data_IF_154392865868
#
_entry.id   IF_154392865868
#
_cell.length_a   1.000
_cell.length_b   1.000
_cell.length_c   1.000
_cell.angle_alpha   90.00
_cell.angle_beta   90.00
_cell.angle_gamma   90.00
#
_symmetry.space_group_name_H-M   'P 1'
#
loop_
_entity.id
_entity.type
_entity.pdbx_description
1 polymer ?
#
# COMPACT_ATOMS: atom_id res chain seq x y z
N UNK A 1 18.84 9.06 30.40
CA UNK A 1 19.54 9.15 28.87
C UNK A 1 19.07 8.89 27.55
N UNK A 2 18.32 9.87 27.29
CA UNK A 2 17.50 9.70 26.18
C UNK A 2 17.61 10.36 25.12
N UNK A 3 18.00 9.49 23.79
CA UNK A 3 19.04 10.29 22.62
C UNK A 3 17.82 11.25 22.03
N UNK A 4 18.10 12.32 21.18
CA UNK A 4 17.25 13.40 20.57
C UNK A 4 16.51 12.72 19.56
N UNK A 5 15.26 13.10 19.30
CA UNK A 5 14.40 13.21 18.74
C UNK A 5 14.74 13.42 17.34
N UNK A 6 14.79 12.64 16.11
CA UNK A 6 14.71 12.60 14.75
C UNK A 6 13.87 13.93 14.35
N UNK A 7 14.40 15.31 13.82
CA UNK A 7 13.93 16.39 13.48
C UNK A 7 13.55 16.59 12.30
N UNK A 8 12.28 16.85 11.85
CA UNK A 8 11.45 16.50 11.23
C UNK A 8 11.64 18.31 10.18
N UNK A 9 12.31 18.16 9.53
CA UNK A 9 12.03 19.77 9.05
C UNK A 9 11.35 20.02 7.65
N UNK A 10 10.62 20.67 7.78
CA UNK A 10 9.44 20.42 6.16
C UNK A 10 10.29 21.89 5.60
N UNK A 11 9.95 22.07 4.12
CA UNK A 11 10.75 22.81 3.80
C UNK A 11 9.55 23.16 2.24
N UNK A 12 9.63 24.19 1.60
CA UNK A 12 8.96 24.71 0.62
C UNK A 12 9.32 25.31 -0.11
N UNK A 13 10.01 25.44 -1.38
CA UNK A 13 10.60 26.03 -2.54
C UNK A 13 9.93 26.69 -3.19
N UNK A 14 10.15 28.14 -3.10
CA UNK A 14 9.38 28.80 -4.49
C UNK A 14 10.23 29.58 -5.96
N UNK A 15 9.75 29.19 -6.87
CA UNK A 15 11.15 29.94 -8.32
C UNK A 15 10.38 31.01 -9.07
N UNK A 16 11.17 32.17 -9.05
CA UNK A 16 10.52 33.36 -9.98
C UNK A 16 11.69 32.75 -11.14
N UNK A 17 10.98 33.45 -12.80
CA UNK A 17 11.59 32.95 -13.59
C UNK A 17 11.71 34.32 -14.20
N UNK A 18 12.97 34.05 -14.96
CA UNK A 18 14.10 35.04 -16.37
C UNK A 18 13.93 34.21 -17.27
N UNK A 19 13.85 34.17 -18.16
CA UNK A 19 14.56 32.92 -19.19
C UNK A 19 15.38 33.00 -19.61
N UNK A 20 16.35 32.78 -20.14
CA UNK A 20 16.69 32.28 -21.81
C UNK A 20 17.22 30.86 -23.10
N UNK A 21 17.00 30.85 -23.56
CA UNK A 21 16.59 29.83 -24.63
C UNK A 21 18.27 28.99 -24.20
N UNK A 22 17.73 27.78 -25.00
CA UNK A 22 18.71 26.86 -25.65
C UNK A 22 18.01 25.89 -26.79
N UNK A 23 18.75 26.15 -27.97
CA UNK A 23 18.36 25.99 -29.23
C UNK A 23 19.31 24.48 -29.39
N UNK A 24 19.05 23.46 -29.69
CA UNK A 24 19.12 21.65 -29.97
C UNK A 24 19.62 21.89 -31.04
N UNK A 25 21.10 22.11 -31.09
CA UNK A 25 21.69 21.85 -32.59
C UNK A 25 23.09 20.41 -32.35
N UNK A 26 22.70 19.48 -31.83
CA UNK A 26 23.59 18.20 -32.57
C UNK A 26 23.05 16.69 -31.84
N UNK A 27 22.82 16.22 -33.07
CA UNK A 27 22.55 14.45 -33.41
C UNK A 27 21.84 14.22 -34.34
N UNK A 28 22.37 14.89 -35.52
CA UNK A 28 22.43 14.20 -36.91
C UNK A 28 22.76 13.79 -37.52
N UNK A 29 23.75 13.21 -37.78
CA UNK A 29 24.70 12.65 -38.93
C UNK A 29 24.36 10.66 -38.20
N UNK A 30 24.29 10.06 -39.57
CA UNK A 30 24.55 8.54 -39.29
C UNK A 30 23.70 7.75 -39.29
N UNK A 31 22.38 7.77 -39.45
CA UNK A 31 21.47 6.96 -38.84
C UNK A 31 20.07 6.34 -40.48
N UNK A 32 20.56 5.67 -41.55
CA UNK A 32 19.59 5.39 -42.33
C UNK A 32 18.10 5.14 -42.05
N UNK A 33 17.13 5.27 -42.69
CA UNK A 33 15.93 5.60 -42.49
C UNK A 33 15.36 3.73 -41.92
N UNK A 34 15.84 3.08 -42.68
CA UNK A 34 15.11 1.27 -42.86
C UNK A 34 15.85 0.87 -41.15
N UNK A 35 17.04 1.48 -40.98
CA UNK A 35 17.25 0.85 -39.31
C UNK A 35 16.84 1.68 -38.21
N UNK A 36 16.26 2.91 -38.45
CA UNK A 36 15.40 3.17 -37.58
C UNK A 36 13.81 2.41 -37.44
N UNK A 37 13.47 2.15 -38.16
CA UNK A 37 12.55 1.32 -38.46
C UNK A 37 12.51 -0.11 -37.95
N UNK A 38 13.53 -0.60 -37.53
CA UNK A 38 13.62 -2.38 -37.63
C UNK A 38 14.16 -2.07 -35.66
N UNK A 39 14.83 -1.55 -35.87
CA UNK A 39 15.34 -0.62 -34.19
C UNK A 39 14.00 -0.32 -33.39
N UNK A 40 12.88 0.58 -33.87
CA UNK A 40 11.73 0.75 -33.29
C UNK A 40 11.09 -0.49 -33.03
N UNK A 41 10.89 -1.40 -34.00
CA UNK A 41 10.14 -2.30 -34.02
C UNK A 41 10.24 -3.84 -33.22
N UNK A 42 12.01 -3.59 -32.74
CA UNK A 42 12.27 -4.80 -32.11
C UNK A 42 12.81 -4.10 -30.31
N UNK A 43 12.31 -2.50 -30.50
CA UNK A 43 12.53 -2.27 -28.45
C UNK A 43 11.03 -2.18 -28.56
N UNK A 44 9.95 -2.22 -29.89
CA UNK A 44 8.87 -2.21 -29.19
C UNK A 44 8.38 -4.18 -28.68
N UNK A 45 8.81 -4.78 -29.89
CA UNK A 45 8.66 -6.08 -29.73
C UNK A 45 9.40 -6.76 -28.57
N UNK A 46 10.17 -6.07 -28.08
CA UNK A 46 10.96 -6.56 -26.80
C UNK A 46 10.22 -5.98 -25.46
N UNK A 47 9.60 -4.94 -25.27
CA UNK A 47 9.19 -4.27 -24.59
C UNK A 47 7.75 -4.79 -24.06
N UNK A 48 6.89 -5.24 -25.54
CA UNK A 48 5.78 -5.53 -25.59
C UNK A 48 5.20 -7.14 -24.75
N UNK A 49 6.05 -8.12 -25.44
CA UNK A 49 6.07 -9.72 -24.83
C UNK A 49 7.13 -10.18 -23.91
N UNK A 50 7.83 -9.85 -22.96
CA UNK A 50 8.44 -10.41 -22.27
C UNK A 50 7.72 -10.60 -20.75
N UNK A 51 6.63 -11.15 -20.06
CA UNK A 51 6.11 -11.12 -19.21
C UNK A 51 7.24 -11.73 -18.12
N UNK A 52 7.54 -10.30 -17.47
CA UNK A 52 8.57 -10.59 -16.23
C UNK A 52 7.65 -10.56 -15.12
N UNK A 53 7.07 -11.77 -14.99
CA UNK A 53 6.85 -12.79 -13.54
C UNK A 53 7.96 -13.42 -12.87
N UNK A 54 8.41 -12.27 -12.27
CA UNK A 54 9.43 -12.66 -11.76
C UNK A 54 9.04 -12.36 -10.08
N UNK A 55 7.74 -13.73 -9.71
CA UNK A 55 7.16 -13.74 -8.93
C UNK A 55 8.06 -15.30 -8.53
N UNK A 56 9.26 -15.07 -7.76
CA UNK A 56 10.22 -15.85 -7.13
C UNK A 56 11.85 -15.60 -6.57
N UNK A 57 12.09 -15.06 -8.40
CA UNK A 57 13.78 -15.01 -8.19
C UNK A 57 14.31 -13.44 -7.42
N UNK A 58 13.31 -12.61 -7.44
CA UNK A 58 13.41 -11.49 -6.48
C UNK A 58 13.61 -11.37 -5.19
N UNK A 59 12.87 -12.36 -4.55
CA UNK A 59 12.68 -12.48 -3.27
C UNK A 59 13.46 -13.29 -2.78
N UNK A 60 14.17 -14.18 -3.26
CA UNK A 60 15.25 -15.56 -3.01
C UNK A 60 16.99 -14.78 -2.89
N UNK A 61 17.25 -13.32 -3.47
CA UNK A 61 18.15 -12.74 -3.04
C UNK A 61 18.67 -12.07 -2.00
N UNK A 62 17.46 -11.17 -1.27
CA UNK A 62 17.41 -10.58 -0.18
C UNK A 62 17.31 -11.51 0.82
N UNK A 63 18.60 -10.96 1.49
CA UNK A 63 19.10 -11.71 2.88
C UNK A 63 17.79 -11.33 3.45
N UNK A 64 16.61 -12.00 4.55
CA UNK A 64 15.89 -11.59 5.53
C UNK A 64 16.39 -11.12 6.27
N UNK A 65 15.88 -9.66 6.80
CA UNK A 65 16.56 -8.92 7.91
C UNK A 65 15.71 -10.14 9.20
N UNK A 66 16.21 -9.79 10.33
CA UNK A 66 15.68 -10.12 11.80
C UNK A 66 14.16 -9.33 11.90
N UNK A 67 14.57 -8.45 11.65
CA UNK A 67 13.21 -7.42 11.46
C UNK A 67 11.84 -8.21 10.57
N UNK A 68 12.49 -8.87 9.45
CA UNK A 68 11.11 -9.34 8.45
C UNK A 68 11.02 -10.17 9.10
N UNK A 69 11.47 -11.39 9.77
CA UNK A 69 11.39 -12.57 10.18
C UNK A 69 10.33 -12.05 11.44
N UNK A 70 10.72 -11.07 12.15
CA UNK A 70 9.66 -10.56 13.00
C UNK A 70 8.74 -10.32 13.01
N UNK A 71 8.50 -9.81 11.90
CA UNK A 71 7.27 -9.27 11.51
C UNK A 71 6.35 -10.05 10.48
N UNK A 72 7.11 -10.81 9.73
CA UNK A 72 6.00 -12.03 9.35
C UNK A 72 5.73 -13.17 9.88
N UNK A 73 6.67 -13.33 11.13
CA UNK A 73 6.41 -13.94 12.34
C UNK A 73 5.05 -14.05 13.07
N UNK A 74 4.59 -12.27 13.39
CA UNK A 74 4.03 -11.71 14.20
C UNK A 74 2.61 -11.70 12.74
N UNK A 75 2.72 -11.67 11.99
CA UNK A 75 1.14 -11.41 11.10
C UNK A 75 0.78 -13.21 10.72
N UNK A 76 1.79 -13.83 10.78
CA UNK A 76 1.32 -15.18 10.43
C UNK A 76 0.64 -15.85 12.09
N UNK A 77 1.57 -15.16 12.54
CA UNK A 77 0.34 -15.75 14.45
C UNK A 77 -0.83 -15.18 14.66
N UNK A 78 -0.75 -13.69 14.25
CA UNK A 78 -2.41 -13.35 14.21
C UNK A 78 -3.23 -14.01 13.60
N UNK A 79 -3.14 -14.01 12.31
CA UNK A 79 -3.88 -15.35 11.34
C UNK A 79 -4.01 -16.29 11.68
N UNK A 80 -3.00 -17.25 12.22
CA UNK A 80 -2.91 -18.57 12.78
C UNK A 80 -4.53 -18.56 13.99
N UNK A 81 -4.07 -17.96 15.16
CA UNK A 81 -5.28 -17.31 16.43
C UNK A 81 -5.88 -17.27 15.99
N UNK A 82 -6.52 -16.38 14.89
CA UNK A 82 -7.79 -15.73 14.63
C UNK A 82 -8.42 -17.10 13.91
N UNK A 83 -7.42 -17.77 12.99
CA UNK A 83 -8.10 -19.03 12.23
C UNK A 83 -8.58 -20.04 13.39
N UNK A 84 -8.16 -20.89 14.37
CA UNK A 84 -8.06 -21.12 15.70
C UNK A 84 -9.03 -21.16 16.32
N UNK A 85 -9.65 -19.77 16.64
CA UNK A 85 -11.07 -19.33 17.56
C UNK A 85 -11.84 -19.76 16.74
N UNK A 86 -12.16 -19.19 15.44
CA UNK A 86 -13.50 -19.41 15.05
C UNK A 86 -13.70 -21.37 14.85
N UNK A 87 -12.66 -22.36 14.87
CA UNK A 87 -12.72 -23.82 14.64
C UNK A 87 -13.23 -23.89 16.19
N UNK A 88 -12.58 -23.53 16.92
CA UNK A 88 -12.83 -23.53 18.17
C UNK A 88 -13.94 -23.39 18.92
N UNK A 89 -14.66 -22.15 18.58
CA UNK A 89 -15.70 -21.92 18.74
C UNK A 89 -17.39 -22.55 18.12
N UNK A 90 -16.64 -22.96 17.31
CA UNK A 90 -17.44 -24.21 16.34
C UNK A 90 -17.65 -25.56 17.44
N UNK A 91 -16.57 -25.62 17.29
CA UNK A 91 -16.17 -27.49 18.35
C UNK A 91 -16.99 -27.22 19.39
N UNK A 92 -16.68 -26.38 20.51
CA UNK A 92 -16.48 -26.32 21.87
C UNK A 92 -18.15 -25.68 21.99
N UNK A 93 -18.54 -24.48 21.39
CA UNK A 93 -19.98 -23.81 21.79
C UNK A 93 -20.95 -24.81 21.02
N UNK A 94 -20.93 -25.69 19.80
CA UNK A 94 -21.76 -25.85 18.86
C UNK A 94 -22.85 -24.87 18.65
N UNK A 95 -22.62 -23.47 19.08
CA UNK A 95 -23.85 -22.40 18.77
C UNK A 95 -23.06 -22.28 17.16
N UNK A 96 -24.55 -22.18 15.98
CA UNK A 96 -24.01 -21.20 14.81
C UNK A 96 -23.87 -20.07 15.08
N UNK A 97 -23.18 -19.85 13.60
CA UNK A 97 -22.73 -18.97 13.37
C UNK A 97 -23.84 -18.00 12.40
N UNK A 98 -24.94 -18.99 12.23
CA UNK A 98 -25.98 -18.23 11.46
C UNK A 98 -27.43 -19.04 12.53
N UNK A 99 -27.50 -19.30 13.12
CA UNK A 99 -29.04 -19.73 14.05
C UNK A 99 -29.31 -21.01 13.74
N UNK A 100 -28.41 -21.82 13.14
CA UNK A 100 -29.07 -22.99 12.49
C UNK A 100 -28.54 -24.17 13.76
N UNK A 101 -29.20 -24.81 15.33
CA UNK A 101 -28.78 -25.87 15.70
C UNK A 101 -28.41 -26.17 15.16
N UNK A 102 -26.76 -27.00 15.48
CA UNK A 102 -26.40 -28.17 15.11
C UNK A 102 -26.59 -29.75 15.85
N UNK A 103 -27.60 -30.34 15.49
CA UNK A 103 -28.02 -31.55 15.85
C UNK A 103 -27.56 -32.96 14.48
N UNK A 104 -27.01 -32.58 13.51
CA UNK A 104 -26.91 -33.61 12.85
C UNK A 104 -25.01 -33.20 12.37
N UNK A 105 -24.79 -34.62 11.74
CA UNK A 105 -23.53 -34.28 11.40
C UNK A 105 -23.34 -34.03 10.55
N UNK A 106 -24.33 -33.54 9.38
CA UNK A 106 -24.40 -32.72 8.02
C UNK A 106 -24.69 -31.04 8.64
N UNK A 107 -24.67 -30.91 9.82
CA UNK A 107 -24.98 -29.30 10.68
C UNK A 107 -23.81 -29.40 10.82
N UNK A 108 -23.00 -30.11 11.26
CA UNK A 108 -21.86 -29.98 11.78
C UNK A 108 -20.62 -29.55 10.56
N UNK A 109 -20.89 -30.11 9.57
CA UNK A 109 -20.36 -29.78 8.22
C UNK A 109 -20.23 -28.74 7.41
N UNK A 110 -21.53 -28.36 7.53
CA UNK A 110 -22.01 -26.83 7.60
C UNK A 110 -21.21 -25.87 8.40
N UNK A 111 -21.38 -25.96 9.43
CA UNK A 111 -20.73 -25.23 10.30
C UNK A 111 -18.92 -24.69 10.43
N UNK A 112 -18.56 -25.78 9.86
CA UNK A 112 -16.68 -26.14 9.63
C UNK A 112 -16.65 -25.26 8.15
N UNK A 113 -17.98 -25.05 7.09
CA UNK A 113 -17.35 -24.33 6.13
C UNK A 113 -17.46 -23.21 6.25
N UNK A 114 -18.63 -22.67 7.08
CA UNK A 114 -18.94 -21.33 7.18
C UNK A 114 -17.43 -20.76 8.03
N UNK A 115 -16.70 -21.81 8.89
CA UNK A 115 -15.63 -21.55 9.61
C UNK A 115 -14.67 -21.38 9.04
N UNK A 116 -14.05 -21.85 8.03
CA UNK A 116 -13.41 -21.52 6.90
C UNK A 116 -13.67 -20.37 5.73
N UNK A 117 -15.07 -19.81 5.80
CA UNK A 117 -15.47 -18.88 5.39
C UNK A 117 -14.88 -17.34 5.88
N UNK A 118 -14.94 -17.45 7.23
CA UNK A 118 -15.02 -16.91 8.75
C UNK A 118 -13.25 -16.36 8.39
N UNK A 119 -12.87 -17.61 8.65
CA UNK A 119 -11.27 -17.68 8.94
C UNK A 119 -10.90 -17.12 7.46
N UNK A 120 -11.40 -17.29 6.40
CA UNK A 120 -11.04 -16.12 5.01
C UNK A 120 -10.73 -15.13 4.93
N UNK A 121 -12.40 -14.28 5.56
CA UNK A 121 -12.41 -13.38 5.15
C UNK A 121 -12.16 -12.37 6.76
N UNK A 122 -11.89 -12.78 7.67
CA UNK A 122 -11.14 -11.91 8.73
C UNK A 122 -9.71 -12.07 8.38
N UNK A 123 -8.73 -13.11 7.98
CA UNK A 123 -7.58 -12.81 7.62
C UNK A 123 -7.36 -12.09 6.79
N UNK A 124 -8.05 -12.14 5.30
CA UNK A 124 -7.92 -11.51 4.47
C UNK A 124 -8.24 -9.55 5.25
N UNK A 125 -9.08 -9.14 5.68
CA UNK A 125 -9.52 -8.05 6.20
C UNK A 125 -8.50 -7.59 7.35
N UNK A 126 -7.79 -8.89 8.12
CA UNK A 126 -6.33 -8.33 8.94
C UNK A 126 -5.55 -7.75 8.10
N UNK A 127 -4.93 -8.90 7.52
CA UNK A 127 -4.30 -8.00 6.27
C UNK A 127 -4.15 -7.02 5.23
N UNK A 128 -5.70 -6.74 5.06
CA UNK A 128 -5.92 -5.44 4.30
C UNK A 128 -5.87 -4.30 5.52
N UNK A 129 -5.82 -4.21 6.85
CA UNK A 129 -5.24 -3.67 7.91
C UNK A 129 -3.81 -2.86 7.74
N UNK A 130 -3.18 -4.44 7.90
CA UNK A 130 -1.36 -4.24 7.81
C UNK A 130 -1.29 -3.63 6.37
N UNK A 131 -1.44 -3.85 5.42
CA UNK A 131 -1.42 -2.91 3.76
C UNK A 131 -1.36 -1.59 4.29
N UNK A 132 -2.51 -1.58 5.12
CA UNK A 132 -2.51 0.44 5.14
C UNK A 132 -1.56 0.60 6.21
N UNK A 133 -1.01 0.08 7.22
CA UNK A 133 -0.48 0.60 8.22
C UNK A 133 1.12 0.48 7.88
N UNK A 134 1.56 -0.43 6.91
CA UNK A 134 2.33 -0.11 6.08
C UNK A 134 2.84 1.20 5.18
N UNK A 135 1.83 2.23 5.14
CA UNK A 135 1.63 2.85 4.24
C UNK A 135 2.29 4.40 4.62
N UNK A 136 2.39 4.38 6.18
CA UNK A 136 2.37 5.52 7.04
C UNK A 136 4.04 5.68 6.47
N UNK A 137 4.21 7.08 6.30
CA UNK A 137 5.76 7.96 5.94
C UNK A 137 6.40 7.58 7.63
N UNK A 138 6.15 8.31 8.64
CA UNK A 138 6.62 7.59 9.63
C UNK A 138 5.94 6.50 10.08
N UNK A 139 6.48 5.03 10.07
CA UNK A 139 5.85 4.04 10.98
C UNK A 139 6.73 4.08 12.51
N UNK A 140 6.10 4.59 12.90
CA UNK A 140 6.57 4.91 14.78
C UNK A 140 6.46 3.69 15.05
N UNK A 141 5.19 2.95 14.82
CA UNK A 141 5.29 1.41 15.45
C UNK A 141 6.48 0.49 14.64
N UNK A 142 6.71 0.38 13.71
CA UNK A 142 7.93 -0.25 12.78
C UNK A 142 9.16 0.59 13.26
N UNK A 143 9.14 1.63 13.46
CA UNK A 143 10.47 2.44 14.07
C UNK A 143 10.80 1.55 15.36
N UNK A 144 10.19 1.69 16.44
CA UNK A 144 9.77 0.95 17.80
C UNK A 144 9.92 -0.33 17.85
N UNK A 145 9.52 -0.96 16.77
CA UNK A 145 10.06 -2.48 16.92
C UNK A 145 11.11 -2.79 16.34
N UNK A 146 11.77 -2.78 15.30
CA UNK A 146 12.95 -2.40 13.84
C UNK A 146 13.88 -1.93 14.32
N UNK A 147 13.86 -0.82 15.02
CA UNK A 147 14.28 0.39 15.39
C UNK A 147 14.67 1.48 14.15
N UNK A 148 15.05 2.80 14.11
CA UNK A 148 15.30 3.53 13.17
C UNK A 148 15.22 3.90 11.77
N UNK A 149 16.45 2.62 11.19
CA UNK A 149 16.07 1.99 10.08
C UNK A 149 14.38 1.51 9.64
N UNK A 150 14.23 0.78 10.30
CA UNK A 150 13.13 -0.51 9.92
C UNK A 150 11.45 0.25 10.00
N UNK A 151 11.82 1.38 10.40
CA UNK A 151 10.10 2.23 10.94
C UNK A 151 10.38 3.39 9.31
N UNK A 152 11.52 3.43 8.38
CA UNK A 152 11.29 3.81 7.09
C UNK A 152 10.57 3.75 6.06
N UNK A 153 9.74 4.50 5.12
CA UNK A 153 8.96 4.66 4.52
C UNK A 153 9.28 3.28 3.42
N UNK A 154 10.73 3.26 3.09
CA UNK A 154 11.12 2.28 1.76
C UNK A 154 10.81 0.91 2.07
N UNK A 155 11.12 0.63 3.65
CA UNK A 155 10.85 -0.71 4.07
C UNK A 155 9.32 -1.30 4.26
N UNK A 156 8.80 -0.23 4.89
CA UNK A 156 7.06 -0.24 4.80
C UNK A 156 6.68 -0.89 3.13
N UNK A 157 6.87 -0.27 2.46
CA UNK A 157 6.31 -0.12 0.87
C UNK A 157 6.22 -1.85 0.34
N UNK A 158 7.89 -2.34 0.65
CA UNK A 158 7.46 -3.45 0.27
C UNK A 158 6.49 -4.33 0.86
N UNK A 159 6.45 -4.45 2.34
CA UNK A 159 5.04 -5.21 3.35
C UNK A 159 3.69 -4.26 2.30
N UNK A 160 3.20 -3.32 2.64
CA UNK A 160 1.94 -2.54 1.29
C UNK A 160 1.91 -3.75 0.10
N UNK A 161 3.12 -3.78 0.03
CA UNK A 161 2.35 -4.46 -2.29
C UNK A 161 2.75 -6.13 -1.78
N UNK A 162 3.04 -6.73 -0.83
CA UNK A 162 3.05 -8.15 -0.73
C UNK A 162 2.20 -8.39 0.28
N UNK A 163 1.36 -7.80 1.68
CA UNK A 163 0.21 -8.20 2.08
C UNK A 163 -1.36 -7.50 1.37
N UNK A 164 -0.82 -7.04 0.32
CA UNK A 164 -1.76 -6.07 -0.75
C UNK A 164 -2.18 -6.97 -1.80
N UNK A 165 -1.42 -7.91 -2.05
CA UNK A 165 -1.40 -9.28 -2.94
C UNK A 165 -1.86 -10.52 -2.01
N UNK A 166 -1.37 -10.34 -0.81
CA UNK A 166 -1.94 -11.18 -0.09
C UNK A 166 -3.31 -11.48 0.66
N UNK A 167 -3.73 -10.43 0.83
CA UNK A 167 -5.23 -9.79 0.95
C UNK A 167 -6.28 -10.37 -0.30
N UNK A 168 -5.65 -9.53 -1.44
CA UNK A 168 -6.60 -10.08 -2.75
C UNK A 168 -6.40 -11.42 -2.72
N UNK A 169 -5.65 -11.93 -2.75
CA UNK A 169 -5.76 -13.49 -3.06
C UNK A 169 -7.05 -13.96 -2.16
N UNK A 170 -6.22 -14.44 -0.64
CA UNK A 170 -7.36 -14.96 0.35
C UNK A 170 -8.59 -14.42 0.30
N UNK A 171 -9.17 -12.74 -0.15
CA UNK A 171 -10.11 -12.38 0.57
C UNK A 171 -10.83 -13.01 -1.47
N UNK A 172 -10.68 -13.28 -2.71
CA UNK A 172 -10.76 -13.94 -3.75
C UNK A 172 -11.34 -15.29 -3.26
N UNK A 173 -10.00 -16.12 -2.71
CA UNK A 173 -10.42 -17.52 -2.34
C UNK A 173 -11.90 -18.09 -1.30
N UNK A 174 -12.05 -16.79 -0.19
CA UNK A 174 -13.02 -16.70 0.60
C UNK A 174 -14.37 -16.06 -0.37
N UNK A 175 -14.55 -15.29 -1.28
CA UNK A 175 -15.73 -15.09 -2.12
C UNK A 175 -16.02 -16.18 -3.14
N UNK A 176 -15.24 -17.05 -3.96
CA UNK A 176 -15.82 -18.31 -4.66
C UNK A 176 -15.85 -19.64 -3.37
N UNK A 177 -15.43 -19.58 -2.58
CA UNK A 177 -15.74 -20.62 -1.73
C UNK A 177 -17.16 -20.22 -1.40
N UNK A 178 -17.65 -19.07 -0.72
CA UNK A 178 -18.82 -18.69 0.05
C UNK A 178 -19.79 -19.12 -0.99
N UNK A 179 -19.43 -18.03 -1.79
CA UNK A 179 -20.29 -17.99 -3.00
C UNK A 179 -20.41 -19.54 -3.85
N UNK A 180 -19.53 -20.52 -3.86
CA UNK A 180 -19.90 -22.02 -3.98
C UNK A 180 -20.66 -22.93 -3.02
N UNK A 181 -20.60 -22.34 -1.58
CA UNK A 181 -21.67 -22.58 -0.76
C UNK A 181 -22.60 -22.02 -0.43
N UNK A 182 -23.20 -21.31 -0.77
CA UNK A 182 -24.04 -20.23 -1.06
C UNK A 182 -25.65 -20.89 -1.97
N UNK A 183 -24.25 -21.03 -3.63
CA UNK A 183 -25.16 -21.58 -4.48
C UNK A 183 -26.11 -23.01 -3.96
N UNK A 184 -24.71 -23.73 -3.81
CA UNK A 184 -24.89 -25.38 -3.12
C UNK A 184 -26.76 -25.32 -2.05
N UNK A 185 -26.76 -24.08 -0.92
CA UNK A 185 -27.62 -24.34 -0.70
C UNK A 185 -28.93 -23.61 -1.19
N UNK A 186 -28.95 -22.99 -2.44
CA UNK A 186 -29.84 -22.61 -3.40
C UNK A 186 -30.07 -23.08 -4.55
N UNK A 187 -29.84 -24.65 -4.03
CA UNK A 187 -29.74 -25.39 -5.50
C UNK A 187 -29.44 -24.64 -6.90
N UNK A 188 -28.30 -23.66 -6.92
CA UNK A 188 -27.83 -23.51 -7.91
C UNK A 188 -28.47 -21.72 -8.71
N UNK A 189 -29.55 -21.42 -7.78
CA UNK A 189 -30.49 -20.09 -7.88
C UNK A 189 -29.63 -18.78 -7.92
N UNK A 190 -28.80 -18.24 -8.41
CA UNK A 190 -27.55 -17.25 -8.62
C UNK A 190 -28.64 -15.75 -8.40
N UNK A 191 -29.87 -16.09 -8.60
CA UNK A 191 -31.14 -14.82 -8.59
C UNK A 191 -30.98 -14.63 -6.72
N UNK A 192 -31.70 -16.04 -6.32
CA UNK A 192 -31.86 -15.98 -5.05
C UNK A 192 -30.20 -15.55 -3.94
N UNK A 193 -29.34 -16.24 -4.46
CA UNK A 193 -27.75 -16.15 -3.71
C UNK A 193 -27.64 -14.67 -4.00
N UNK A 194 -27.49 -13.92 -4.78
CA UNK A 194 -26.28 -12.74 -5.25
C UNK A 194 -27.56 -11.09 -5.84
N UNK A 195 -29.23 -11.27 -5.57
CA UNK A 195 -29.89 -10.27 -5.60
C UNK A 195 -30.06 -9.74 -4.03
N UNK A 196 -29.88 -8.76 -4.02
CA UNK A 196 -30.07 -7.99 -2.69
C UNK A 196 -31.74 -7.77 -2.43
N UNK A 197 -32.17 -7.78 -3.75
CA UNK A 197 -34.03 -7.79 -3.11
C UNK A 197 -34.19 -9.47 -3.04
N UNK A 198 -33.61 -10.40 -2.76
CA UNK A 198 -34.11 -12.19 -2.05
C UNK A 198 -34.06 -11.91 -1.00
N UNK A 199 -33.62 -11.11 -0.20
CA UNK A 199 -33.39 -11.39 1.19
C UNK A 199 -31.91 -10.51 2.02
N UNK A 200 -31.96 -11.23 3.52
CA UNK A 200 -30.72 -10.74 4.01
C UNK A 200 -29.55 -11.53 3.13
N UNK A 201 -29.40 -12.78 2.99
CA UNK A 201 -28.28 -13.53 2.60
C UNK A 201 -27.98 -13.25 1.08
N UNK A 202 -28.68 -12.36 0.44
CA UNK A 202 -28.78 -11.90 -1.18
C UNK A 202 -27.63 -10.67 -0.71
N UNK A 203 -28.43 -9.43 -0.18
CA UNK A 203 -28.11 -8.45 0.45
C UNK A 203 -26.54 -8.46 0.68
N UNK A 204 -26.03 -9.81 1.76
CA UNK A 204 -25.04 -9.79 2.29
C UNK A 204 -24.05 -10.25 1.14
N UNK A 205 -24.27 -10.80 0.33
CA UNK A 205 -23.51 -11.49 -0.67
C UNK A 205 -23.36 -10.31 -2.22
N UNK A 206 -24.33 -9.69 -2.17
CA UNK A 206 -24.08 -8.97 -3.24
C UNK A 206 -23.26 -7.72 -3.19
N UNK A 207 -23.18 -7.32 -1.70
CA UNK A 207 -22.37 -6.26 -1.50
C UNK A 207 -20.63 -6.93 -0.98
N UNK A 208 -20.93 -7.91 -0.62
CA UNK A 208 -19.80 -8.71 -0.67
C UNK A 208 -18.78 -9.41 -2.13
N UNK A 209 -19.67 -9.54 -3.09
CA UNK A 209 -19.21 -9.30 -4.24
C UNK A 209 -18.63 -7.95 -5.22
N UNK A 210 -19.69 -6.71 -4.92
CA UNK A 210 -19.20 -5.34 -5.19
C UNK A 210 -17.89 -4.99 -4.23
N UNK A 211 -17.59 -5.41 -3.21
CA UNK A 211 -16.18 -4.95 -2.34
C UNK A 211 -15.22 -5.60 -3.29
N UNK A 212 -15.00 -7.39 -3.71
CA UNK A 212 -14.35 -7.52 -4.31
C UNK A 212 -13.94 -7.19 -5.39
N UNK A 213 -15.29 -6.83 -5.97
CA UNK A 213 -14.78 -6.12 -7.84
C UNK A 213 -13.98 -4.49 -7.25
N UNK A 214 -14.25 -4.24 -6.35
CA UNK A 214 -13.54 -2.76 -5.93
C UNK A 214 -12.10 -3.20 -5.76
N UNK A 215 -12.00 -4.29 -4.92
CA UNK A 215 -10.80 -4.93 -4.52
C UNK A 215 -9.83 -5.07 -5.94
N UNK A 216 -10.23 -6.01 -7.00
CA UNK A 216 -10.40 -6.30 -7.95
C UNK A 216 -9.53 -4.93 -9.06
N UNK A 217 -10.50 -3.89 -9.09
CA UNK A 217 -9.82 -2.96 -9.73
C UNK A 217 -8.51 -2.46 -9.12
N UNK A 218 -8.16 -1.96 -7.77
CA UNK A 218 -6.99 -1.76 -6.97
C UNK A 218 -5.92 -2.67 -7.72
N UNK A 219 -5.73 -3.65 -7.63
CA UNK A 219 -4.87 -5.05 -7.33
C UNK A 219 -4.46 -4.79 -8.74
N UNK A 220 -5.57 -4.86 -10.19
CA UNK A 220 -5.40 -4.66 -11.44
C UNK A 220 -4.31 -3.61 -11.52
N UNK A 221 -5.40 -2.41 -11.65
CA UNK A 221 -4.40 -1.19 -11.30
C UNK A 221 -2.99 -0.97 -11.35
N UNK A 222 -3.03 -1.63 -9.77
CA UNK A 222 -1.49 -2.01 -9.23
C UNK A 222 -0.40 -2.63 -10.01
N UNK A 223 -1.29 -3.23 -10.84
CA UNK A 223 0.18 -4.11 -11.33
C UNK A 223 1.05 -3.47 -12.04
N UNK A 224 2.58 -3.99 -12.06
CA UNK A 224 3.81 -3.76 -12.84
C UNK A 224 3.62 -2.66 -13.78
N UNK A 225 3.13 -3.66 -14.82
CA UNK A 225 3.39 -3.44 -15.92
C UNK A 225 2.07 -2.22 -16.26
N UNK A 226 0.80 -1.97 -15.53
CA UNK A 226 0.10 -0.90 -15.64
C UNK A 226 0.68 0.33 -15.36
N UNK A 227 1.51 0.18 -14.07
CA UNK A 227 2.11 1.01 -12.86
C UNK A 227 2.64 1.96 -13.80
N UNK A 228 3.68 0.59 -15.17
CA UNK A 228 5.15 1.79 -15.81
C UNK A 228 4.09 2.36 -17.02
N UNK A 229 3.23 1.58 -17.54
CA UNK A 229 2.44 2.09 -18.79
C UNK A 229 1.67 3.91 -18.16
N UNK A 230 0.94 3.76 -17.53
CA UNK A 230 0.38 4.90 -17.08
C UNK A 230 0.02 5.21 -15.31
N UNK A 231 0.32 6.03 -14.96
CA UNK A 231 1.16 6.32 -13.04
C UNK A 231 -0.79 6.52 -12.86
N UNK A 232 -1.05 7.63 -13.60
CA UNK A 232 -2.67 8.22 -13.48
C UNK A 232 -3.69 7.32 -12.95
N UNK A 233 -3.85 6.01 -14.10
CA UNK A 233 -4.59 4.62 -14.03
C UNK A 233 -4.26 4.20 -12.53
N UNK A 234 -3.22 3.44 -12.20
CA UNK A 234 -2.97 3.24 -10.85
C UNK A 234 -3.49 4.67 -9.94
N UNK A 235 -2.80 5.41 -10.22
CA UNK A 235 -3.66 6.52 -9.03
C UNK A 235 -4.94 6.53 -8.46
N UNK A 236 -5.55 6.91 -9.60
CA UNK A 236 -6.75 7.13 -9.70
C UNK A 236 -7.52 5.10 -9.01
N UNK A 237 -7.26 4.28 -9.83
CA UNK A 237 -8.13 3.18 -9.44
C UNK A 237 -7.44 2.44 -8.27
N UNK A 238 -6.23 3.09 -7.42
CA UNK A 238 -5.78 2.05 -5.84
C UNK A 238 -6.84 3.54 -5.06
N UNK A 239 -7.72 4.76 -5.31
CA UNK A 239 -8.74 5.08 -4.81
C UNK A 239 -10.15 4.41 -4.13
N UNK A 240 -9.84 3.49 -4.91
CA UNK A 240 -11.56 2.44 -5.03
C UNK A 240 -11.15 1.66 -3.15
N UNK A 241 -9.77 2.01 -2.57
CA UNK A 241 -10.03 1.65 -1.63
C UNK A 241 -10.87 2.14 -0.81
N UNK A 242 -11.49 3.45 -0.58
CA UNK A 242 -12.85 4.18 -0.15
C UNK A 242 -13.83 2.90 -0.69
N UNK A 243 -14.16 2.96 -1.52
CA UNK A 243 -15.40 1.83 -2.10
C UNK A 243 -15.10 0.57 -1.53
N UNK A 244 -14.20 -0.02 -1.43
CA UNK A 244 -14.00 -1.24 -1.01
C UNK A 244 -14.40 -1.29 0.57
N UNK A 245 -13.62 -0.27 1.30
CA UNK A 245 -13.93 -0.43 2.42
C UNK A 245 -15.25 -0.28 3.12
N UNK A 246 -15.95 1.20 2.59
CA UNK A 246 -17.62 0.76 2.84
C UNK A 246 -18.04 -0.40 1.97
N UNK A 247 -18.22 -1.08 0.97
CA UNK A 247 -18.64 -2.32 0.44
C UNK A 247 -18.55 -3.33 1.39
N UNK A 248 -17.04 -3.59 2.07
CA UNK A 248 -17.00 -4.59 2.86
C UNK A 248 -18.16 -4.45 4.44
N UNK A 249 -17.74 -2.53 4.75
CA UNK A 249 -18.57 -2.27 6.03
C UNK A 249 -19.61 -3.29 6.07
N UNK A 250 -20.95 -2.75 4.91
CA UNK A 250 -21.57 -3.13 4.38
C UNK A 250 -22.36 -4.42 4.29
N UNK A 251 -21.52 -5.04 3.32
CA UNK A 251 -21.34 -6.71 3.38
C UNK A 251 -21.25 -7.49 4.83
N UNK A 252 -20.59 -6.72 5.66
CA UNK A 252 -20.69 -7.06 7.03
C UNK A 252 -19.78 -6.64 8.45
N UNK A 253 -20.91 -5.85 9.29
CA UNK A 253 -20.66 -5.04 9.65
C UNK A 253 -19.20 -5.35 11.07
N UNK A 254 -18.78 -5.96 11.02
CA UNK A 254 -17.41 -6.32 11.95
C UNK A 254 -16.46 -6.89 10.78
N UNK A 255 -16.45 -6.60 9.88
CA UNK A 255 -15.31 -6.42 8.86
C UNK A 255 -14.50 -4.58 8.78
N UNK A 256 -15.11 -4.08 9.25
CA UNK A 256 -14.45 -2.82 9.72
C UNK A 256 -13.32 -2.86 10.79
N UNK A 257 -13.29 -3.67 11.92
CA UNK A 257 -12.67 -3.27 12.87
C UNK A 257 -11.04 -4.09 12.56
N UNK A 258 -10.95 -5.03 11.63
CA UNK A 258 -9.08 -4.74 11.46
C UNK A 258 -8.90 -3.66 10.84
N UNK A 259 -9.49 -2.86 10.04
CA UNK A 259 -9.13 -1.38 9.26
C UNK A 259 -9.36 -0.42 9.69
N UNK A 260 -10.00 -0.43 10.70
CA UNK A 260 -10.50 1.14 11.20
C UNK A 260 -9.16 1.81 11.96
N UNK A 261 -8.85 1.17 12.72
CA UNK A 261 -7.58 1.61 13.72
C UNK A 261 -6.10 1.88 12.47
N UNK A 262 -5.66 1.22 11.51
CA UNK A 262 -4.95 1.73 10.62
C UNK A 262 -5.06 2.75 9.82
N UNK A 263 -6.87 2.61 9.17
CA UNK A 263 -7.46 3.61 8.54
C UNK A 263 -7.07 5.11 9.67
N UNK A 264 -7.64 5.46 10.80
CA UNK A 264 -7.04 6.24 11.50
C UNK A 264 -5.85 6.53 11.63
N UNK A 265 -4.90 6.02 11.97
CA UNK A 265 -3.63 6.46 11.90
C UNK A 265 -3.06 6.68 10.51
N UNK A 266 -3.59 5.94 9.42
CA UNK A 266 -3.37 6.64 7.98
C UNK A 266 -3.87 7.89 8.39
N UNK A 267 -5.54 8.52 8.18
CA UNK A 267 -5.52 9.85 7.88
C UNK A 267 -4.70 10.51 9.17
N UNK A 268 -4.45 10.15 10.54
CA UNK A 268 -3.77 11.49 11.43
C UNK A 268 -2.25 11.25 10.74
N UNK A 269 -1.60 10.40 9.72
CA UNK A 269 -0.21 10.50 9.63
C UNK A 269 -0.22 11.43 7.96
N UNK A 270 -1.51 11.51 7.55
CA UNK A 270 -1.89 12.41 6.25
C UNK A 270 -1.97 13.93 6.67
N UNK A 271 -2.74 14.22 8.31
CA UNK A 271 -2.89 15.97 8.14
C UNK A 271 -1.86 16.09 9.11
N UNK A 272 -1.23 15.36 9.95
CA UNK A 272 -0.16 16.11 11.03
C UNK A 272 0.60 16.72 10.14
N UNK A 273 1.01 16.32 9.13
CA UNK A 273 2.20 17.14 8.52
C UNK A 273 1.82 18.37 7.67
N UNK A 274 0.37 18.51 7.53
CA UNK A 274 0.27 19.96 7.69
C UNK A 274 -0.29 20.62 8.26
N UNK A 275 -0.60 20.25 9.43
CA UNK A 275 -1.15 21.27 10.82
C UNK A 275 0.11 21.67 11.24
N UNK A 276 1.26 20.58 11.04
CA UNK A 276 2.52 20.97 11.54
C UNK A 276 3.06 22.05 10.25
N UNK A 277 2.84 21.99 9.05
CA UNK A 277 3.30 22.57 7.83
C UNK A 277 3.04 24.39 8.10
N UNK A 278 4.26 24.97 9.07
CA UNK A 278 4.28 26.54 9.20
C UNK A 278 5.57 26.87 8.71
N UNK A 279 5.97 25.95 7.79
CA UNK A 279 7.75 26.94 7.38
C UNK A 279 7.74 26.61 5.86
N UNK A 280 6.94 27.40 5.16
CA UNK A 280 7.57 27.52 4.15
C UNK A 280 8.92 28.15 4.15
N UNK A 281 9.67 27.39 3.07
CA UNK A 281 11.07 28.11 2.84
C UNK A 281 11.85 27.85 1.66
N UNK A 282 12.17 29.00 1.52
CA UNK A 282 12.49 28.83 -0.38
C UNK A 282 13.79 28.56 -0.21
N UNK A 283 13.80 27.15 -0.99
CA UNK A 283 15.36 26.88 -1.09
C UNK A 283 15.86 27.05 -2.27
N UNK A 284 17.44 26.62 -2.66
CA UNK A 284 17.94 26.98 -3.83
C UNK A 284 18.03 25.89 -4.35
N UNK A 285 17.94 25.39 -5.37
CA UNK A 285 17.74 24.84 -6.64
C UNK A 285 19.15 24.73 -7.46
N UNK A 286 20.02 23.99 -7.73
CA UNK A 286 21.63 24.21 -8.30
C UNK A 286 21.47 23.00 -9.32
N UNK A 287 21.98 22.67 -10.81
CA UNK A 287 22.00 21.77 -11.86
C UNK A 287 22.68 21.85 -11.79
N UNK A 288 23.63 20.33 -10.91
CA UNK A 288 24.61 19.65 -11.14
C UNK A 288 24.94 19.19 -12.06
N UNK A 289 24.37 18.31 -12.48
CA UNK A 289 24.34 17.57 -14.20
C UNK A 289 23.21 17.65 -15.14
N UNK A 290 23.24 16.77 -16.09
CA UNK A 290 22.08 16.65 -16.72
C UNK A 290 20.55 16.39 -16.44
N UNK A 291 21.34 14.71 -15.37
CA UNK A 291 20.01 14.11 -14.40
C UNK A 291 20.04 14.71 -13.07
N UNK A 292 20.88 15.53 -12.51
CA UNK A 292 21.13 15.68 -11.02
C UNK A 292 20.68 17.28 -10.73
N UNK A 293 19.90 17.22 -9.78
CA UNK A 293 19.62 18.84 -9.10
C UNK A 293 19.77 18.48 -7.79
N UNK A 294 20.92 19.77 -7.33
CA UNK A 294 21.12 19.70 -5.94
C UNK A 294 19.93 20.87 -5.42
N UNK A 295 19.81 20.39 -4.04
CA UNK A 295 18.35 21.49 -3.24
C UNK A 295 19.10 21.80 -2.28
N UNK A 296 19.36 23.03 -2.30
CA UNK A 296 19.68 23.69 -0.66
C UNK A 296 18.90 23.71 0.00
N UNK A 297 18.27 23.46 1.13
CA UNK A 297 16.90 23.89 1.93
C UNK A 297 17.74 24.75 2.90
N UNK A 298 17.36 25.82 3.35
CA UNK A 298 17.47 26.24 4.00
C UNK A 298 16.98 26.01 5.76
N UNK A 299 17.64 25.68 6.89
CA UNK A 299 17.33 24.87 8.12
C UNK A 299 16.66 26.84 8.66
N UNK A 300 15.72 26.74 8.26
CA UNK A 300 14.89 27.86 9.31
C UNK A 300 15.46 28.05 10.69
N UNK A 301 15.66 29.05 11.24
CA UNK A 301 16.20 29.45 12.79
C UNK A 301 15.25 28.92 13.89
N UNK A 302 14.63 27.64 13.53
CA UNK A 302 13.79 26.95 14.18
C UNK A 302 15.08 25.87 15.16
N UNK A 303 14.58 26.94 16.47
CA UNK A 303 15.67 26.31 18.04
C UNK A 303 15.87 24.89 17.53
N UNK A 304 17.00 23.94 17.58
CA UNK A 304 17.76 22.92 17.71
C UNK A 304 17.15 21.69 16.73
N UNK A 305 17.78 22.14 15.09
CA UNK A 305 17.82 21.60 13.90
C UNK A 305 18.82 20.89 13.31
N UNK A 306 19.60 20.28 14.15
CA UNK A 306 20.74 19.42 14.23
C UNK A 306 20.75 17.85 13.18
N UNK A 307 21.28 17.61 12.42
CA UNK A 307 20.69 16.39 11.54
C UNK A 307 22.44 16.07 11.33
N UNK A 308 22.18 14.39 11.25
CA UNK A 308 23.43 13.44 10.70
C UNK A 308 23.02 12.78 9.68
N UNK A 309 24.62 12.47 9.38
CA UNK A 309 24.64 11.81 7.87
C UNK A 309 24.20 10.59 7.94
N UNK A 310 23.11 10.52 6.88
CA UNK A 310 22.32 9.31 6.86
C UNK A 310 20.84 9.59 7.01
N UNK A 311 20.57 11.03 7.79
CA UNK A 311 19.25 11.36 7.67
C UNK A 311 18.89 12.06 6.77
N UNK A 312 16.75 12.08 6.63
CA UNK A 312 16.36 12.57 5.87
C UNK A 312 15.46 13.21 5.83
N UNK A 313 15.05 13.84 4.78
CA UNK A 313 14.03 15.15 4.70
C UNK A 313 12.46 14.93 4.06
N UNK A 314 11.68 15.35 4.32
CA UNK A 314 10.32 15.48 3.48
C UNK A 314 9.92 16.52 2.95
N UNK A 315 10.34 16.72 1.51
CA UNK A 315 9.98 18.07 0.35
C UNK A 315 8.60 17.65 0.44
N UNK A 316 7.87 19.17 0.35
CA UNK A 316 6.40 18.70 -0.81
C UNK A 316 6.99 20.36 -1.73
N UNK A 317 6.79 20.24 -3.12
CA UNK A 317 7.32 21.13 -3.88
C UNK A 317 6.11 21.17 -5.03
N UNK A 318 5.29 22.21 -3.83
CA UNK A 318 3.88 22.87 -5.06
C UNK A 318 4.02 22.60 -6.13
N UNK A 319 5.10 22.76 -7.00
CA UNK A 319 5.12 22.97 -8.07
C UNK A 319 5.02 21.44 -9.31
N UNK A 320 5.43 20.50 -8.63
CA UNK A 320 5.28 19.48 -8.64
C UNK A 320 4.35 18.76 -8.17
N UNK A 321 4.18 18.90 -6.49
CA UNK A 321 3.01 18.24 -6.35
C UNK A 321 2.38 19.01 -5.36
N UNK A 322 0.61 19.27 -5.01
CA UNK A 322 0.39 20.30 -4.40
C UNK A 322 0.27 19.36 -2.97
N UNK A 323 -0.27 18.06 -3.08
CA UNK A 323 -0.35 17.20 -2.27
C UNK A 323 0.75 16.43 -1.73
N UNK A 324 1.65 15.57 -2.04
CA UNK A 324 2.48 14.58 -1.97
C UNK A 324 3.95 15.42 -1.32
N UNK A 325 4.56 15.09 0.19
CA UNK A 325 5.63 15.36 0.30
C UNK A 325 6.59 13.80 -0.21
N UNK A 326 7.61 14.50 -0.62
CA UNK A 326 8.14 13.33 -0.98
C UNK A 326 9.75 12.94 -0.02
N UNK A 327 10.53 11.98 0.26
CA UNK A 327 11.59 11.73 0.88
C UNK A 327 12.84 11.34 0.39
N UNK A 328 13.94 12.60 1.08
CA UNK A 328 14.86 12.66 0.29
C UNK A 328 15.90 12.35 1.68
N UNK A 329 16.83 11.56 1.04
CA UNK A 329 18.78 11.64 1.75
C UNK A 329 19.01 12.99 1.82
N UNK A 330 19.56 13.27 2.88
CA UNK A 330 20.47 13.96 3.21
C UNK A 330 21.81 14.12 3.18
N UNK A 331 22.35 14.72 1.64
CA UNK A 331 23.86 14.52 1.70
C UNK A 331 25.38 15.53 2.01
N UNK A 332 24.55 16.68 3.24
CA UNK A 332 24.90 17.48 3.64
C UNK A 332 25.45 16.88 5.41
N UNK A 333 26.48 17.59 6.21
CA UNK A 333 26.66 17.70 7.33
C UNK A 333 26.26 18.40 8.53
N UNK A 334 25.71 18.37 9.27
CA UNK A 334 24.99 20.12 10.07
C UNK A 334 26.36 20.33 10.58
N UNK A 335 27.36 19.76 10.90
CA UNK A 335 28.88 20.64 11.72
C UNK A 335 29.45 21.44 10.18
N UNK A 336 28.98 20.92 9.12
CA UNK A 336 29.82 21.72 7.57
C UNK A 336 29.05 22.15 6.96
N UNK A 337 27.98 22.61 7.30
CA UNK A 337 26.52 23.25 6.24
C UNK A 337 25.14 23.58 7.37
N UNK A 338 25.31 24.14 8.45
CA UNK A 338 24.67 24.41 9.86
C UNK A 338 23.29 25.54 9.17
N UNK A 339 23.76 26.35 8.08
CA UNK A 339 22.80 26.99 7.69
C UNK A 339 21.60 26.34 6.81
N UNK A 340 22.05 25.12 6.11
CA UNK A 340 21.44 24.37 4.95
C UNK A 340 21.45 23.11 4.83
N UNK A 341 20.44 22.31 5.05
CA UNK A 341 20.43 20.85 4.01
C UNK A 341 20.41 20.82 3.05
N UNK A 342 21.16 20.13 2.21
CA UNK A 342 21.44 19.61 0.95
C UNK A 342 21.06 17.87 0.81
N UNK A 343 20.21 18.08 -0.53
CA UNK A 343 19.49 17.06 -0.93
C UNK A 343 19.44 16.90 -2.76
#
# INVERSE_FOLDING_TARGET
MWAPLGLIALAAVSMDRRGDNLTLEALDEDLTDTNKGEMILRIVQQKIWKPRWVVGRRWYRTVWSWGDLIVTFILLSANLIWALAHFLKVYYERRPLYGVIYDTDKDMRIGVAYSWAYFLAWGGMMDAGATILFTLREDYLTRTVMGPEGGEYFHGIKYHIGLGYLTFAILTIHSFYIGGVELYFTDGDVWRTFNPASGYNGHVNFWGVLAWCFLAVMVVTSLWAVRRWNYRIFYWGHQFYILFVFAAAVHWQTAIYPVVGALLFFTYDRIVPYLNFNRGVVGKITRVAEEIIRVDVPLQRAVNMEYAPGDWINLRIPHVNLVSFHPFSIGSFYRTSPSHATV
#
